data_IF_528399356337
#
_entry.id   IF_528399356337
#
_cell.length_a   1.000
_cell.length_b   1.000
_cell.length_c   1.000
_cell.angle_alpha   90.00
_cell.angle_beta   90.00
_cell.angle_gamma   90.00
#
_symmetry.space_group_name_H-M   'P 1'
#
loop_
_entity.id
_entity.type
_entity.pdbx_description
1 polymer ?
#
# COMPACT_ATOMS: atom_id res chain seq x y z
N UNK A 1 22.80 -30.29 -30.45
CA UNK A 1 22.96 -28.69 -29.46
C UNK A 1 22.18 -28.99 -28.17
N UNK A 2 22.62 -28.70 -26.92
CA UNK A 2 21.16 -28.59 -25.99
C UNK A 2 21.01 -27.11 -25.88
N UNK A 3 19.70 -27.15 -26.10
CA UNK A 3 19.17 -25.71 -25.93
C UNK A 3 19.71 -25.16 -24.27
N UNK A 4 20.11 -23.91 -24.51
CA UNK A 4 20.71 -22.82 -23.50
C UNK A 4 18.97 -22.86 -22.23
N UNK A 5 19.57 -23.17 -21.41
CA UNK A 5 18.13 -22.92 -20.48
C UNK A 5 18.35 -21.60 -20.05
N UNK A 6 17.54 -21.01 -20.30
CA UNK A 6 16.90 -19.30 -20.01
C UNK A 6 17.58 -19.74 -18.10
N UNK A 7 18.31 -18.68 -17.69
CA UNK A 7 18.67 -18.67 -16.52
C UNK A 7 17.29 -17.61 -15.87
N UNK A 8 16.95 -18.49 -14.99
CA UNK A 8 16.13 -17.36 -14.23
C UNK A 8 16.35 -15.78 -14.04
N UNK A 9 16.09 -14.88 -14.34
CA UNK A 9 16.63 -13.64 -14.07
C UNK A 9 16.36 -14.00 -12.57
N UNK A 10 17.58 -13.59 -11.58
CA UNK A 10 16.76 -12.91 -10.38
C UNK A 10 16.06 -11.57 -10.06
N UNK A 11 14.87 -12.13 -9.56
CA UNK A 11 14.01 -10.95 -8.98
C UNK A 11 14.77 -9.77 -7.98
N UNK A 12 14.72 -8.43 -9.36
CA UNK A 12 15.03 -7.41 -8.64
C UNK A 12 14.21 -7.21 -7.26
N UNK A 13 14.98 -7.03 -5.54
CA UNK A 13 14.21 -6.74 -4.77
C UNK A 13 14.77 -5.18 -4.20
N UNK A 14 13.61 -4.64 -3.71
CA UNK A 14 13.51 -3.42 -2.79
C UNK A 14 14.68 -3.20 -2.17
N UNK A 15 15.56 -4.48 -1.38
CA UNK A 15 16.66 -4.01 -0.80
C UNK A 15 17.60 -3.49 -1.59
N UNK A 16 18.09 -4.78 -2.90
CA UNK A 16 18.64 -4.22 -3.85
C UNK A 16 18.69 -3.06 -4.65
N UNK A 17 17.39 -2.48 -4.43
CA UNK A 17 17.76 -1.18 -5.31
C UNK A 17 17.25 -0.02 -4.14
N UNK A 18 17.68 -0.26 -2.67
CA UNK A 18 17.79 0.74 -1.68
C UNK A 18 19.60 0.92 -1.48
N UNK A 19 20.16 0.00 -2.02
CA UNK A 19 21.70 0.45 -2.33
C UNK A 19 21.90 1.65 -3.64
N UNK A 20 20.94 2.44 -4.12
CA UNK A 20 20.98 3.30 -5.43
C UNK A 20 20.15 4.41 -4.73
N UNK A 21 19.59 4.50 -4.10
CA UNK A 21 18.64 5.62 -3.16
C UNK A 21 16.99 5.01 -2.90
N UNK A 22 16.71 6.05 -2.12
CA UNK A 22 15.23 5.03 -1.43
C UNK A 22 14.15 5.17 -2.49
N UNK A 23 13.55 3.67 -2.39
CA UNK A 23 12.39 3.19 -3.13
C UNK A 23 11.55 3.80 -2.53
N UNK A 24 11.57 3.85 -1.35
CA UNK A 24 10.04 5.13 -0.55
C UNK A 24 10.05 6.21 -0.74
N UNK A 25 10.91 6.72 -1.60
CA UNK A 25 10.95 8.45 -1.87
C UNK A 25 10.94 8.43 -3.61
N UNK A 26 11.18 7.65 -4.04
CA UNK A 26 11.26 7.05 -5.76
C UNK A 26 12.36 7.58 -5.63
N UNK A 27 13.50 7.86 -5.33
CA UNK A 27 15.01 8.93 -5.84
C UNK A 27 15.97 7.43 -6.15
N UNK A 28 15.35 6.54 -6.88
CA UNK A 28 16.26 5.17 -6.70
C UNK A 28 17.25 6.00 -8.41
N UNK A 29 18.51 5.87 -8.20
CA UNK A 29 19.12 6.10 -9.53
C UNK A 29 19.10 4.99 -10.42
N UNK A 30 18.23 4.85 -11.63
CA UNK A 30 18.28 3.72 -12.70
C UNK A 30 19.13 3.69 -13.37
N UNK A 31 20.22 4.62 -13.33
CA UNK A 31 21.37 4.13 -14.31
C UNK A 31 22.59 3.61 -13.42
N UNK A 32 22.83 3.75 -12.51
CA UNK A 32 23.63 2.93 -11.08
C UNK A 32 22.85 1.95 -10.31
N UNK A 33 21.59 1.82 -10.70
CA UNK A 33 21.38 0.78 -10.61
C UNK A 33 21.28 -0.82 -11.34
N UNK A 34 21.10 -0.16 -12.89
CA UNK A 34 21.51 -1.06 -13.68
C UNK A 34 22.69 -1.16 -14.23
N UNK A 35 23.68 -0.45 -13.74
CA UNK A 35 25.31 -0.66 -14.17
C UNK A 35 25.67 -2.02 -12.65
N UNK A 36 25.22 -1.38 -11.07
CA UNK A 36 25.96 -2.16 -10.33
C UNK A 36 25.26 -3.46 -10.11
N UNK A 37 23.52 -3.58 -10.82
CA UNK A 37 22.74 -5.15 -10.34
C UNK A 37 23.17 -5.88 -11.95
N UNK A 38 23.68 -5.68 -13.05
CA UNK A 38 24.15 -6.21 -14.58
C UNK A 38 22.71 -6.43 -14.89
N UNK A 39 22.02 -5.24 -14.69
CA UNK A 39 20.24 -5.72 -15.46
C UNK A 39 19.99 -4.37 -16.31
N UNK A 40 19.16 -4.49 -17.88
CA UNK A 40 18.32 -3.64 -17.88
C UNK A 40 17.98 -2.11 -17.20
N UNK A 41 18.12 -1.12 -17.77
CA UNK A 41 17.47 0.11 -17.34
C UNK A 41 15.72 -0.15 -17.05
N UNK A 42 15.22 -0.76 -17.80
CA UNK A 42 13.98 -1.06 -18.15
C UNK A 42 13.48 -2.50 -16.89
N UNK A 43 14.35 -3.31 -16.77
CA UNK A 43 14.20 -4.19 -15.41
C UNK A 43 14.10 -3.72 -14.06
N UNK A 44 15.15 -2.62 -13.77
CA UNK A 44 15.13 -1.65 -12.73
C UNK A 44 14.31 -1.05 -12.69
N UNK A 45 13.47 0.14 -13.78
CA UNK A 45 11.73 1.04 -13.71
C UNK A 45 10.99 0.04 -13.64
N UNK A 46 11.16 -1.29 -13.44
CA UNK A 46 9.86 -2.65 -13.40
C UNK A 46 10.30 -2.72 -12.21
N UNK A 47 11.20 -2.91 -11.28
CA UNK A 47 11.23 -3.26 -9.83
C UNK A 47 10.42 -2.32 -9.16
N UNK A 48 11.31 -1.03 -9.52
CA UNK A 48 10.18 0.00 -8.77
C UNK A 48 9.45 0.32 -8.33
N UNK A 49 8.50 0.22 -9.63
CA UNK A 49 7.12 0.38 -9.95
C UNK A 49 6.15 -0.95 -9.46
N UNK A 50 6.96 -2.31 -9.46
CA UNK A 50 6.62 -2.86 -8.28
C UNK A 50 6.41 -2.99 -6.77
N UNK A 51 8.16 -2.24 -6.50
CA UNK A 51 8.24 -1.97 -5.19
C UNK A 51 7.07 -1.08 -4.28
N UNK A 52 7.23 0.14 -5.85
CA UNK A 52 5.91 1.32 -5.46
C UNK A 52 4.21 0.83 -5.18
N UNK A 53 4.23 0.13 -6.47
CA UNK A 53 2.65 -0.79 -5.91
C UNK A 53 2.38 -1.68 -5.03
N UNK A 54 3.53 -2.40 -4.09
CA UNK A 54 3.64 -2.68 -2.86
C UNK A 54 3.58 -2.21 -1.61
N UNK A 55 4.10 -1.22 -1.65
CA UNK A 55 4.17 -0.49 -0.78
C UNK A 55 2.81 0.12 -0.76
N UNK A 56 1.90 0.80 -1.79
CA UNK A 56 0.53 1.29 -1.86
C UNK A 56 0.02 0.27 -1.10
N UNK A 57 -0.08 -0.67 -1.58
CA UNK A 57 -0.89 -1.90 -1.34
C UNK A 57 -0.88 -1.78 0.64
N UNK A 58 0.19 -1.88 1.10
CA UNK A 58 0.08 -2.01 2.50
C UNK A 58 -0.49 -0.38 2.82
N UNK A 59 0.07 0.61 2.45
CA UNK A 59 -0.78 1.85 3.30
C UNK A 59 -1.83 1.68 2.79
N UNK A 60 -2.78 1.73 1.68
CA UNK A 60 -4.07 1.24 1.64
C UNK A 60 -4.61 0.72 2.42
N UNK A 61 -4.12 -0.50 2.76
CA UNK A 61 -4.69 -1.48 3.19
C UNK A 61 -4.79 -1.33 4.86
N UNK A 62 -3.81 -0.87 5.45
CA UNK A 62 -3.73 -0.34 7.06
C UNK A 62 -4.92 0.92 7.23
N UNK A 63 -4.61 2.01 6.15
CA UNK A 63 -4.87 3.04 6.63
C UNK A 63 -6.67 3.11 6.22
N UNK A 64 -6.72 1.56 5.61
CA UNK A 64 -8.44 1.95 5.74
C UNK A 64 -8.97 0.37 5.72
N UNK A 65 -8.31 0.14 6.78
CA UNK A 65 -8.90 -0.82 7.33
C UNK A 65 -9.41 -2.53 6.45
N UNK A 66 -9.08 -2.23 4.90
CA UNK A 66 -9.64 -3.03 4.12
C UNK A 66 -8.72 -4.37 3.77
N UNK A 67 -8.38 -5.61 4.56
CA UNK A 67 -7.35 -5.88 4.97
C UNK A 67 -7.01 -6.61 3.24
N UNK A 68 -7.78 -7.30 2.59
CA UNK A 68 -7.95 -7.98 1.44
C UNK A 68 -7.70 -7.28 0.18
N UNK A 69 -8.21 -5.57 0.38
CA UNK A 69 -8.07 -4.47 -0.89
C UNK A 69 -6.76 -4.75 -1.18
N UNK A 70 -6.83 -4.78 -2.92
CA UNK A 70 -5.53 -4.64 -3.75
C UNK A 70 -5.71 -3.54 -5.01
N UNK A 71 -5.08 -2.59 -5.03
CA UNK A 71 -4.94 -1.69 -6.08
C UNK A 71 -4.08 -1.55 -7.03
N UNK A 72 -3.23 -2.45 -7.30
CA UNK A 72 -2.22 -3.20 -8.10
C UNK A 72 -2.27 -3.10 -8.96
N UNK A 73 -1.78 -2.87 -10.30
CA UNK A 73 -2.44 -3.63 -11.71
C UNK A 73 -2.38 -5.19 -12.00
N UNK A 74 -2.99 -5.50 -12.25
CA UNK A 74 -3.52 -7.20 -12.33
C UNK A 74 -3.60 -7.80 -10.86
N UNK A 75 -4.32 -7.28 -9.85
CA UNK A 75 -5.12 -7.25 -8.78
C UNK A 75 -6.33 -8.17 -8.84
N UNK A 76 -6.58 -9.45 -8.11
CA UNK A 76 -7.42 -10.26 -8.50
C UNK A 76 -8.92 -9.36 -7.75
N UNK A 77 -10.02 -9.95 -8.32
CA UNK A 77 -11.27 -9.43 -8.40
C UNK A 77 -11.85 -8.85 -7.00
N UNK A 78 -11.79 -9.64 -5.95
CA UNK A 78 -12.22 -9.66 -4.75
C UNK A 78 -11.49 -8.55 -3.95
N UNK A 79 -9.74 -8.28 -4.40
CA UNK A 79 -9.48 -7.30 -3.75
C UNK A 79 -9.47 -6.21 -4.23
N UNK A 80 -9.57 -5.95 -5.40
CA UNK A 80 -9.78 -4.54 -6.35
C UNK A 80 -11.77 -4.04 -5.90
N UNK A 81 -12.71 -5.16 -5.51
CA UNK A 81 -14.40 -4.85 -4.86
C UNK A 81 -13.53 -4.24 -3.81
N UNK A 82 -12.75 -5.24 -2.83
CA UNK A 82 -12.56 -4.40 -1.60
C UNK A 82 -11.83 -2.81 -1.67
N UNK A 83 -10.90 -3.00 -2.65
CA UNK A 83 -10.43 -1.70 -2.64
C UNK A 83 -11.58 -0.09 -3.19
N UNK A 84 -12.03 -0.50 -3.85
CA UNK A 84 -13.17 0.61 -4.60
C UNK A 84 -14.31 0.53 -3.83
N UNK A 85 -14.55 -0.37 -3.20
CA UNK A 85 -16.60 -0.44 -2.09
C UNK A 85 -16.70 -1.10 -0.79
N UNK A 86 -15.09 -1.18 -0.23
CA UNK A 86 -15.14 -1.86 1.28
C UNK A 86 -15.57 -2.43 1.62
N UNK A 87 -15.66 -3.38 2.66
CA UNK A 87 -16.33 -4.29 4.17
C UNK A 87 -18.04 -4.01 3.48
N UNK A 88 -18.68 -5.25 3.20
CA UNK A 88 -19.68 -4.72 3.40
C UNK A 88 -20.64 -5.33 5.15
N UNK A 89 -22.25 -4.72 5.25
CA UNK A 89 -22.46 -5.00 6.72
C UNK A 89 -22.45 -6.15 6.90
N UNK A 90 -22.58 -6.36 8.21
CA UNK A 90 -22.10 -7.89 8.84
C UNK A 90 -21.16 -8.79 8.72
N UNK A 91 -19.83 -7.95 8.80
CA UNK A 91 -18.83 -8.76 7.95
C UNK A 91 -18.50 -9.36 6.63
N UNK A 92 -19.19 -8.77 5.61
CA UNK A 92 -19.37 -9.31 4.63
C UNK A 92 -18.25 -8.63 3.79
N UNK A 93 -17.27 -10.03 2.90
CA UNK A 93 -16.20 -9.65 2.33
C UNK A 93 -16.12 -8.45 1.11
N UNK A 94 -17.26 -8.03 0.92
CA UNK A 94 -17.14 -6.73 -0.18
C UNK A 94 -19.10 -6.23 0.27
N UNK A 95 -18.91 -5.15 -0.05
CA UNK A 95 -20.33 -4.12 -0.27
C UNK A 95 -20.91 -4.34 -1.40
N UNK A 96 -21.40 -5.38 -1.66
CA UNK A 96 -22.16 -5.98 -2.55
C UNK A 96 -23.09 -4.95 -3.51
N UNK A 97 -23.90 -3.97 -2.08
CA UNK A 97 -25.04 -3.23 -2.79
C UNK A 97 -24.61 -2.23 -3.44
N UNK A 98 -23.41 -0.99 -2.49
CA UNK A 98 -22.67 -0.65 -3.50
C UNK A 98 -22.43 -0.59 -4.70
N UNK A 99 -21.36 -1.86 -4.93
CA UNK A 99 -20.61 -2.56 -6.11
C UNK A 99 -21.74 -2.64 -7.18
N UNK A 100 -22.56 -2.54 -6.97
CA UNK A 100 -23.87 -3.68 -7.51
C UNK A 100 -24.22 -1.72 -8.67
N UNK A 101 -24.70 -0.96 -7.81
CA UNK A 101 -24.91 0.10 -8.09
C UNK A 101 -24.35 0.86 -9.12
N UNK A 102 -23.26 0.60 -8.58
CA UNK A 102 -21.48 1.22 -9.61
C UNK A 102 -21.24 0.78 -10.69
N UNK A 103 -21.44 -0.56 -10.69
CA UNK A 103 -21.29 -0.87 -11.95
C UNK A 103 -22.14 -1.91 -12.49
N UNK A 104 -23.68 -1.72 -12.53
CA UNK A 104 -24.73 -1.93 -12.88
C UNK A 104 -25.39 -3.40 -13.03
N UNK A 105 -24.81 -3.81 -12.24
CA UNK A 105 -25.07 -4.97 -12.07
C UNK A 105 -26.07 -5.94 -10.49
N UNK A 106 -26.36 -6.91 -10.33
CA UNK A 106 -27.42 -7.07 -9.36
C UNK A 106 -25.98 -7.42 -8.38
N UNK A 107 -26.33 -7.51 -7.49
CA UNK A 107 -26.09 -7.79 -5.91
C UNK A 107 -24.98 -9.12 -5.81
N UNK A 108 -26.27 -9.93 -6.22
CA UNK A 108 -25.71 -11.41 -6.58
C UNK A 108 -24.67 -12.12 -7.28
N UNK A 109 -24.94 -11.22 -8.61
CA UNK A 109 -23.75 -11.15 -9.32
C UNK A 109 -21.87 -10.61 -8.93
N UNK A 110 -22.23 -9.13 -7.92
CA UNK A 110 -20.92 -9.21 -7.02
C UNK A 110 -20.42 -9.70 -5.99
N UNK A 111 -21.45 -10.70 -5.32
CA UNK A 111 -21.01 -11.94 -4.71
C UNK A 111 -20.16 -13.00 -5.55
N UNK A 112 -20.84 -13.52 -6.33
CA UNK A 112 -19.94 -14.08 -7.22
C UNK A 112 -19.07 -14.17 -7.87
N UNK A 113 -18.57 -12.74 -7.95
CA UNK A 113 -17.68 -12.54 -8.52
C UNK A 113 -16.48 -12.50 -7.13
N UNK A 114 -16.88 -12.06 -5.89
CA UNK A 114 -16.11 -12.03 -4.62
C UNK A 114 -15.79 -13.42 -4.49
N UNK A 115 -16.78 -14.34 -4.68
CA UNK A 115 -16.20 -15.67 -4.10
C UNK A 115 -15.40 -16.30 -5.25
N UNK A 116 -15.35 -15.87 -6.43
CA UNK A 116 -14.35 -16.50 -7.41
C UNK A 116 -15.44 -17.42 -8.24
N UNK A 117 -16.21 -17.65 -7.79
CA UNK A 117 -17.39 -18.75 -8.59
C UNK A 117 -18.03 -17.71 -10.29
N UNK A 118 -17.66 -16.77 -10.26
CA UNK A 118 -17.81 -16.16 -11.62
C UNK A 118 -16.71 -15.09 -11.91
N UNK A 119 -16.30 -15.24 -13.32
CA UNK A 119 -15.52 -13.78 -13.83
C UNK A 119 -16.30 -13.10 -14.17
N UNK A 120 -15.53 -11.48 -14.06
CA UNK A 120 -16.37 -10.59 -14.23
C UNK A 120 -16.17 -10.72 -16.30
N UNK A 121 -16.92 -9.87 -16.75
CA UNK A 121 -16.30 -9.48 -18.22
C UNK A 121 -15.43 -8.57 -18.29
N UNK A 122 -14.64 -8.22 -19.70
CA UNK A 122 -13.36 -8.07 -20.09
C UNK A 122 -13.94 -6.47 -19.29
N UNK A 123 -15.02 -5.55 -19.45
CA UNK A 123 -15.52 -4.58 -19.71
C UNK A 123 -15.78 -4.31 -17.96
N UNK A 124 -16.44 -5.02 -17.13
CA UNK A 124 -15.95 -5.06 -15.72
C UNK A 124 -14.95 -5.30 -15.38
N UNK A 125 -14.18 -5.59 -15.39
CA UNK A 125 -12.18 -6.06 -15.44
C UNK A 125 -11.76 -4.53 -14.84
N UNK A 126 -11.95 -3.75 -16.67
CA UNK A 126 -11.70 -2.80 -16.26
C UNK A 126 -12.22 -1.58 -15.78
N UNK A 127 -13.75 -1.59 -15.41
CA UNK A 127 -14.36 -0.51 -14.55
C UNK A 127 -14.20 -1.03 -13.09
N UNK A 128 -13.83 -2.32 -12.63
CA UNK A 128 -13.23 -2.44 -10.97
C UNK A 128 -11.86 -2.13 -10.81
N UNK A 129 -10.80 -2.40 -12.22
CA UNK A 129 -9.46 -1.87 -11.98
C UNK A 129 -9.35 0.13 -11.83
N UNK A 130 -10.22 0.22 -12.71
CA UNK A 130 -10.48 1.42 -12.79
C UNK A 130 -11.35 2.36 -11.53
N UNK A 131 -11.69 1.86 -10.70
CA UNK A 131 -12.67 1.95 -9.62
C UNK A 131 -11.59 1.95 -8.53
N UNK A 132 -10.61 0.47 -8.06
CA UNK A 132 -10.07 0.45 -7.43
C UNK A 132 -8.88 1.50 -7.40
N UNK A 133 -8.35 1.84 -8.62
CA UNK A 133 -7.14 2.68 -8.67
C UNK A 133 -7.61 4.00 -8.12
N UNK A 134 -9.21 4.82 -8.43
CA UNK A 134 -9.29 5.96 -7.40
C UNK A 134 -9.36 5.99 -6.55
N UNK A 135 -9.81 5.24 -6.23
CA UNK A 135 -9.72 4.48 -3.99
C UNK A 135 -8.54 4.75 -3.82
N UNK A 136 -7.66 4.57 -4.42
CA UNK A 136 -6.38 5.29 -3.22
C UNK A 136 -5.23 6.20 -4.49
N UNK A 137 -6.31 6.74 -5.72
CA UNK A 137 -5.33 7.57 -6.22
C UNK A 137 -5.94 8.64 -6.56
N UNK A 138 -7.01 9.20 -5.77
CA UNK A 138 -7.70 10.09 -5.43
C UNK A 138 -8.13 10.86 -4.57
N UNK A 139 -7.80 11.78 -4.10
CA UNK A 139 -8.38 12.66 -2.46
C UNK A 139 -9.54 11.85 -2.06
N UNK A 140 -10.42 12.14 -3.34
CA UNK A 140 -12.08 11.66 -2.27
C UNK A 140 -11.96 10.38 -2.28
N UNK A 141 -10.68 9.09 -3.04
CA UNK A 141 -11.13 8.03 -2.89
C UNK A 141 -10.38 8.01 -1.55
N UNK A 142 -9.46 8.04 -1.10
CA UNK A 142 -8.76 7.84 0.09
C UNK A 142 -9.53 8.82 0.99
N UNK A 143 -9.99 9.67 0.97
CA UNK A 143 -11.42 10.05 2.27
C UNK A 143 -12.22 9.07 2.48
N UNK A 144 -12.54 8.28 1.68
CA UNK A 144 -13.75 7.49 1.97
C UNK A 144 -13.05 6.22 2.26
N UNK A 145 -11.28 5.88 1.85
CA UNK A 145 -11.06 4.64 2.58
C UNK A 145 -10.53 4.85 3.81
N UNK A 146 -10.20 5.76 4.69
CA UNK A 146 -9.85 6.36 5.57
C UNK A 146 -11.27 6.43 6.76
N UNK A 147 -11.80 7.03 6.07
CA UNK A 147 -13.78 6.74 7.01
C UNK A 147 -13.94 5.81 7.64
N UNK A 148 -13.58 4.06 6.56
CA UNK A 148 -13.56 3.29 7.08
C UNK A 148 -12.89 2.61 8.34
N UNK A 149 -11.65 3.09 8.27
CA UNK A 149 -10.88 2.83 9.18
C UNK A 149 -11.11 3.88 10.49
N UNK A 150 -11.53 4.80 10.53
CA UNK A 150 -12.29 6.03 11.84
C UNK A 150 -13.52 5.12 12.57
N UNK A 151 -14.03 4.43 11.54
CA UNK A 151 -15.50 3.96 12.19
C UNK A 151 -15.52 2.62 12.29
N UNK A 152 -13.94 2.04 12.37
CA UNK A 152 -13.43 0.75 13.29
C UNK A 152 -13.09 1.03 14.63
N UNK A 153 -13.30 -0.61 15.15
CA UNK A 153 -13.07 -0.28 16.67
C UNK A 153 -11.55 -0.28 16.95
N UNK A 154 -10.68 -0.53 16.14
CA UNK A 154 -9.53 0.17 15.95
C UNK A 154 -9.22 1.45 15.97
N UNK A 155 -9.78 1.89 14.75
CA UNK A 155 -9.49 3.55 14.64
C UNK A 155 -10.19 4.30 15.45
N UNK A 156 -11.34 3.74 16.25
CA UNK A 156 -11.56 4.61 17.36
C UNK A 156 -10.92 4.58 18.47
N UNK A 157 -9.99 3.48 19.38
CA UNK A 157 -9.63 3.39 20.08
C UNK A 157 -8.49 4.32 19.30
N UNK A 158 -7.47 3.99 18.53
CA UNK A 158 -6.60 4.84 18.26
C UNK A 158 -6.96 6.33 18.42
N UNK A 159 -7.80 6.57 17.72
CA UNK A 159 -8.43 8.11 17.50
C UNK A 159 -8.69 8.44 19.11
N UNK A 160 -8.80 8.15 20.03
CA UNK A 160 -9.26 8.34 21.73
C UNK A 160 -8.30 8.18 22.42
N UNK A 161 -7.39 6.95 22.29
CA UNK A 161 -6.10 6.81 23.29
C UNK A 161 -4.90 6.56 22.54
N UNK A 162 -4.71 7.39 21.14
CA UNK A 162 -3.41 6.80 20.75
C UNK A 162 -2.95 5.27 20.47
N UNK A 163 -1.82 5.10 19.61
CA UNK A 163 -1.66 3.53 19.64
C UNK A 163 -0.33 3.98 19.33
N UNK A 164 0.25 2.44 18.76
CA UNK A 164 1.57 2.16 18.27
C UNK A 164 1.66 1.77 16.76
N UNK A 165 2.88 2.90 16.67
CA UNK A 165 3.12 2.79 14.87
C UNK A 165 4.06 1.88 14.54
N UNK A 166 3.95 1.03 13.93
CA UNK A 166 5.49 -0.14 13.37
C UNK A 166 5.40 -0.10 11.97
N UNK A 167 6.95 0.41 12.14
CA UNK A 167 7.16 0.62 10.46
C UNK A 167 8.56 -0.60 10.39
N UNK A 168 8.52 -1.43 9.12
CA UNK A 168 9.81 -2.12 9.13
C UNK A 168 9.92 -2.13 7.86
N UNK A 169 11.07 -2.45 7.28
CA UNK A 169 11.88 -1.56 6.08
C UNK A 169 13.82 -1.70 6.59
N UNK A 170 14.04 -1.56 5.56
CA UNK A 170 15.50 -0.74 5.53
C UNK A 170 15.78 1.33 6.01
N UNK A 171 15.44 1.55 6.87
CA UNK A 171 15.24 3.05 7.59
C UNK A 171 16.52 2.97 9.11
N UNK A 172 16.66 4.40 8.88
CA UNK A 172 17.41 4.69 9.84
C UNK A 172 17.66 6.27 9.77
N UNK A 173 18.88 6.70 10.84
CA UNK A 173 19.74 7.76 10.58
C UNK A 173 20.45 7.78 9.58
N UNK A 174 20.73 8.85 8.63
CA UNK A 174 21.24 9.34 7.17
C UNK A 174 22.34 7.75 7.00
N UNK A 175 23.04 7.94 8.08
CA UNK A 175 24.46 7.42 8.11
C UNK A 175 24.42 6.09 8.52
N UNK A 176 23.49 5.60 8.96
CA UNK A 176 23.14 4.10 9.46
C UNK A 176 21.81 3.48 9.18
N UNK A 177 21.52 3.18 7.80
CA UNK A 177 19.82 2.34 7.51
C UNK A 177 20.13 1.32 7.56
N UNK A 178 19.70 0.49 7.85
CA UNK A 178 19.60 -1.16 8.22
C UNK A 178 18.19 -1.36 8.21
N UNK A 179 18.20 -2.93 7.59
CA UNK A 179 16.42 -3.45 7.82
C UNK A 179 16.01 -3.63 9.35
N UNK A 180 14.72 -2.83 9.53
CA UNK A 180 14.94 -2.91 10.66
C UNK A 180 13.08 -3.01 10.97
N UNK A 181 12.29 -3.69 12.23
CA UNK A 181 11.60 -3.17 12.55
C UNK A 181 11.60 -1.70 13.87
N UNK A 182 10.54 -0.94 13.53
CA UNK A 182 10.70 0.16 14.70
C UNK A 182 9.25 0.25 15.15
N UNK A 183 9.11 0.02 16.32
CA UNK A 183 7.32 0.22 17.08
C UNK A 183 7.36 1.73 17.74
N UNK A 184 6.82 2.95 17.76
CA UNK A 184 6.50 4.09 18.24
C UNK A 184 5.53 4.53 18.58
N UNK A 185 5.26 5.03 20.17
CA UNK A 185 3.77 4.96 20.39
C UNK A 185 3.61 6.70 19.87
N UNK A 186 2.52 6.78 18.99
CA UNK A 186 1.80 7.42 18.41
C UNK A 186 0.44 8.34 19.25
N UNK A 187 0.58 9.46 19.16
CA UNK A 187 -0.96 9.91 20.43
C UNK A 187 -2.51 10.35 19.10
N UNK A 188 -3.21 10.27 19.68
CA UNK A 188 -4.76 10.62 19.29
C UNK A 188 -4.35 11.52 18.03
N UNK A 189 -3.72 12.78 18.22
CA UNK A 189 -3.85 14.01 17.13
C UNK A 189 -2.40 13.33 16.21
N UNK A 190 -1.40 12.85 16.35
CA UNK A 190 -0.45 12.24 15.56
C UNK A 190 -1.28 11.10 14.60
N UNK A 191 -2.30 10.30 15.16
CA UNK A 191 -3.03 9.07 13.92
C UNK A 191 -3.69 10.24 13.18
N UNK A 192 -4.49 11.09 13.71
CA UNK A 192 -5.55 12.25 12.64
C UNK A 192 -4.60 12.76 11.56
N UNK A 193 -3.22 13.45 11.89
CA UNK A 193 -2.46 13.90 11.02
C UNK A 193 -2.22 13.20 10.02
N UNK A 194 -1.53 11.75 11.07
CA UNK A 194 -1.24 10.82 9.48
C UNK A 194 -2.20 10.33 8.69
N UNK A 195 -3.29 9.96 9.00
CA UNK A 195 -4.68 10.11 8.09
C UNK A 195 -4.82 11.15 7.44
N UNK A 196 -5.05 12.07 7.50
CA UNK A 196 -4.72 13.32 6.76
C UNK A 196 -4.07 13.49 6.15
N UNK A 197 -2.21 13.63 6.14
CA UNK A 197 -1.76 13.43 5.52
C UNK A 197 -1.73 12.54 4.14
N UNK A 198 -2.23 11.33 4.45
CA UNK A 198 -2.24 10.63 3.41
C UNK A 198 -3.44 10.95 2.62
N UNK A 199 -4.71 11.40 3.29
CA UNK A 199 -5.63 11.58 2.51
C UNK A 199 -5.28 12.65 1.20
N UNK A 200 -4.74 14.01 1.67
CA UNK A 200 -4.19 14.98 1.09
C UNK A 200 -3.39 14.76 -0.43
N UNK A 201 -2.31 14.26 0.08
CA UNK A 201 -0.88 13.37 -0.90
C UNK A 201 -0.70 12.22 -0.98
N UNK A 202 -1.47 11.25 -0.58
CA UNK A 202 -1.19 10.19 -0.55
C UNK A 202 -0.31 9.60 -0.25
N UNK A 203 0.85 8.59 -0.55
CA UNK A 203 1.66 7.98 -0.03
C UNK A 203 3.11 8.76 0.24
N UNK A 204 2.90 9.71 -0.83
CA UNK A 204 3.99 10.72 -0.55
C UNK A 204 4.30 11.39 0.48
N UNK A 205 2.32 12.14 0.68
CA UNK A 205 2.12 12.86 2.33
C UNK A 205 2.45 11.61 3.28
N UNK A 206 1.87 10.41 3.22
CA UNK A 206 2.33 9.62 4.64
C UNK A 206 3.92 9.67 4.88
N UNK A 207 4.55 9.38 3.70
CA UNK A 207 5.98 9.02 4.04
C UNK A 207 6.60 10.97 4.75
N UNK A 208 6.28 11.92 4.03
CA UNK A 208 6.78 12.89 4.75
C UNK A 208 6.11 13.15 5.98
N UNK A 209 5.01 12.49 6.83
CA UNK A 209 4.16 12.64 7.53
C UNK A 209 5.46 11.74 8.57
N UNK A 210 5.51 10.37 7.90
CA UNK A 210 6.20 9.92 9.17
C UNK A 210 7.90 10.05 9.18
N UNK A 211 8.60 10.67 8.36
CA UNK A 211 9.66 10.81 8.25
C UNK A 211 9.87 12.15 9.48
N UNK A 212 9.00 13.25 9.37
CA UNK A 212 9.60 14.15 10.19
C UNK A 212 8.93 13.97 11.64
N UNK A 213 7.86 13.13 11.77
CA UNK A 213 7.29 12.27 12.98
C UNK A 213 8.63 11.49 13.25
N UNK A 214 9.15 10.99 12.83
CA UNK A 214 10.53 10.00 13.81
C UNK A 214 11.65 11.01 13.80
N UNK A 215 11.93 11.90 12.89
CA UNK A 215 12.83 12.87 13.17
C UNK A 215 12.80 13.90 14.40
N UNK A 216 11.71 14.20 14.87
CA UNK A 216 11.21 14.57 15.72
C UNK A 216 11.16 14.01 17.05
N UNK A 217 10.65 13.03 17.16
CA UNK A 217 10.59 11.98 18.26
C UNK A 217 11.28 10.67 18.37
N UNK A 218 11.77 10.44 17.69
CA UNK A 218 12.51 9.04 17.90
C UNK A 218 14.25 9.24 17.24
N UNK A 219 14.58 9.56 16.64
CA UNK A 219 16.04 9.96 15.83
C UNK A 219 15.69 10.92 15.02
N UNK A 220 16.98 11.82 14.62
CA UNK A 220 17.20 13.11 14.39
C UNK A 220 17.77 12.66 12.89
N UNK A 221 17.63 13.40 11.88
CA UNK A 221 18.23 12.39 10.10
C UNK A 221 17.44 11.43 9.91
N UNK A 222 16.53 10.76 10.29
CA UNK A 222 15.51 9.61 9.91
C UNK A 222 15.71 9.76 8.52
N UNK A 223 15.40 8.43 8.08
CA UNK A 223 15.06 8.32 6.40
C UNK A 223 14.52 6.95 6.14
N UNK A 224 14.03 6.70 5.65
CA UNK A 224 13.11 5.41 5.23
C UNK A 224 13.43 5.30 3.58
N UNK A 225 14.52 4.15 3.21
CA UNK A 225 14.97 3.52 2.15
C UNK A 225 14.23 2.67 1.54
N UNK A 226 13.32 1.96 2.28
CA UNK A 226 12.61 0.51 1.85
C UNK A 226 11.41 1.28 2.84
N UNK A 227 9.91 0.29 2.76
CA UNK A 227 8.84 0.48 3.79
C UNK A 227 8.11 -0.41 3.16
N UNK A 228 8.26 -2.07 3.74
CA UNK A 228 7.73 -3.58 3.46
C UNK A 228 6.85 -3.71 4.18
N UNK A 229 6.58 -3.46 5.57
CA UNK A 229 5.13 -2.93 6.47
C UNK A 229 5.46 -1.85 6.95
N UNK A 230 3.62 -1.77 7.17
CA UNK A 230 3.00 -0.38 8.17
C UNK A 230 2.22 -0.95 9.10
N UNK A 231 2.29 -0.47 9.89
CA UNK A 231 0.59 -0.66 10.91
C UNK A 231 0.80 0.46 12.27
N UNK A 232 -0.62 0.30 12.45
CA UNK A 232 -1.37 0.86 13.99
C UNK A 232 -1.85 -0.02 14.49
N UNK A 233 -1.19 -0.26 15.81
CA UNK A 233 -1.61 -0.75 16.96
C UNK A 233 -0.67 -2.53 16.73
N UNK A 234 -0.81 -2.98 17.70
CA UNK A 234 -0.02 -4.38 18.28
C UNK A 234 -0.17 -5.19 17.02
N UNK A 235 1.22 -5.75 15.85
CA UNK A 235 1.08 -6.75 15.40
C UNK A 235 0.56 -7.72 15.58
N UNK A 236 -0.20 -8.37 14.66
CA UNK A 236 -0.90 -9.68 14.51
C UNK A 236 -0.22 -10.85 14.73
#
# INVERSE_FOLDING_TARGET
MAPRGRRRRARISAEDLANYGSVADGTVNVERAATGLRVSKRDVQQAIRQAEAAQSNTFYRRLSGRGDADVAEGANTRGMLQAAYGRGPRGAAVNAKTAAQDLGVSPGTVRRWSAGTQRPSPAHQKALQSAARRAAGTKRGRRAATADFRASARGQQALRAGDKLTVSGIQGPRDYPRDRQVTVDISPQDVEAMLRAYEEAGNRGLRDWMTGFFDNNYVAGWEFLTIDDFGIGQPD
#
